data_IF_145943270655
#
_entry.id   IF_145943270655
#
_cell.length_a   1.000
_cell.length_b   1.000
_cell.length_c   1.000
_cell.angle_alpha   90.00
_cell.angle_beta   90.00
_cell.angle_gamma   90.00
#
_symmetry.space_group_name_H-M   'P 1'
#
loop_
_entity.id
_entity.type
_entity.pdbx_description
1 polymer ?
#
# COMPACT_ATOMS: atom_id res chain seq x y z
N UNK A 1 -2.20 3.58 -24.61
CA UNK A 1 -2.08 2.35 -25.33
C UNK A 1 -2.09 1.25 -24.92
N UNK A 2 -2.03 1.33 -23.46
CA UNK A 2 -2.23 -0.45 -22.70
C UNK A 2 -3.48 -0.87 -22.86
N UNK A 3 -4.83 -0.12 -23.30
CA UNK A 3 -5.93 -0.53 -23.70
C UNK A 3 -5.78 -1.62 -24.72
N UNK A 4 -4.91 -1.62 -25.54
CA UNK A 4 -4.34 -1.99 -27.22
C UNK A 4 -3.67 -3.89 -26.92
N UNK A 5 -2.98 -3.63 -25.49
CA UNK A 5 -1.90 -4.91 -25.47
C UNK A 5 -2.63 -6.22 -25.29
N UNK A 6 -3.36 -6.04 -25.18
CA UNK A 6 -4.29 -7.70 -25.06
C UNK A 6 -3.97 -8.21 -24.06
N UNK A 7 -3.15 -8.04 -22.84
CA UNK A 7 -2.79 -8.40 -21.38
C UNK A 7 -3.97 -8.39 -20.53
N UNK A 8 -3.75 -9.36 -20.06
CA UNK A 8 -5.32 -9.42 -18.93
C UNK A 8 -5.18 -9.01 -18.00
N UNK A 9 -5.88 -7.87 -17.30
CA UNK A 9 -5.76 -6.52 -16.04
C UNK A 9 -4.56 -7.47 -14.99
N UNK A 10 -5.05 -8.84 -14.49
CA UNK A 10 -4.06 -9.45 -13.70
C UNK A 10 -2.75 -9.49 -13.70
N UNK A 11 -2.65 -9.34 -15.45
CA UNK A 11 -1.48 -9.32 -15.22
C UNK A 11 -0.17 -8.41 -15.14
N UNK A 12 -0.90 -7.02 -15.41
CA UNK A 12 -0.33 -5.78 -14.65
C UNK A 12 -0.33 -6.24 -13.28
N UNK A 13 -1.30 -6.30 -12.53
CA UNK A 13 -0.99 -6.46 -11.28
C UNK A 13 -0.22 -7.25 -10.65
N UNK A 14 -0.31 -8.49 -10.86
CA UNK A 14 0.67 -9.20 -10.59
C UNK A 14 2.61 -8.98 -10.56
N UNK A 15 2.20 -7.98 -12.21
CA UNK A 15 3.80 -7.71 -12.54
C UNK A 15 4.24 -6.08 -11.67
N UNK A 16 3.23 -5.71 -10.80
CA UNK A 16 3.39 -4.67 -9.97
C UNK A 16 4.05 -5.12 -8.61
N UNK A 17 2.86 -6.32 -8.57
CA UNK A 17 3.36 -7.27 -6.72
C UNK A 17 5.23 -7.03 -7.09
N UNK A 18 5.38 -8.10 -8.13
CA UNK A 18 6.72 -8.86 -8.49
C UNK A 18 7.64 -7.32 -8.52
N UNK A 19 7.30 -6.43 -9.34
CA UNK A 19 7.95 -5.02 -8.95
C UNK A 19 8.13 -4.51 -8.02
N UNK A 20 7.42 -4.78 -6.60
CA UNK A 20 7.10 -4.01 -5.58
C UNK A 20 8.18 -5.05 -4.63
N UNK A 21 8.10 -6.46 -5.12
CA UNK A 21 9.10 -7.93 -4.21
C UNK A 21 10.63 -7.59 -4.72
N UNK A 22 10.92 -6.92 -5.43
CA UNK A 22 12.01 -6.33 -5.96
C UNK A 22 12.55 -5.69 -5.23
N UNK A 23 11.98 -4.56 -5.71
CA UNK A 23 12.11 -3.48 -4.65
C UNK A 23 12.16 -3.50 -3.21
N UNK A 24 11.78 -4.20 -2.78
CA UNK A 24 11.69 -4.60 -1.30
C UNK A 24 13.14 -5.42 -1.27
N UNK A 25 13.33 -6.08 -1.77
CA UNK A 25 15.21 -6.77 -1.36
C UNK A 25 16.02 -5.96 -1.76
N UNK A 26 15.94 -4.75 -2.66
CA UNK A 26 16.88 -3.67 -2.75
C UNK A 26 16.96 -2.75 -1.36
N UNK A 27 15.68 -2.59 -1.12
CA UNK A 27 15.80 -2.26 0.41
C UNK A 27 16.29 -2.73 1.53
N UNK A 28 16.33 -4.42 1.61
CA UNK A 28 16.47 -4.78 2.49
C UNK A 28 18.04 -5.50 2.36
N UNK A 29 18.72 -4.83 1.22
CA UNK A 29 20.02 -4.98 1.45
C UNK A 29 20.48 -3.55 1.39
N UNK A 30 19.73 -2.17 1.66
CA UNK A 30 20.03 -0.64 1.94
C UNK A 30 19.83 -0.39 0.75
N UNK A 31 19.65 -0.71 -0.30
CA UNK A 31 19.69 0.29 -1.68
C UNK A 31 18.58 1.10 -1.37
N UNK A 32 17.96 2.04 -0.97
CA UNK A 32 16.98 2.98 -0.64
C UNK A 32 16.86 3.58 -2.01
N UNK A 33 17.62 4.03 -2.67
CA UNK A 33 17.79 4.96 -3.84
C UNK A 33 17.21 4.20 -4.79
N UNK A 34 17.33 2.41 -5.15
CA UNK A 34 16.72 1.86 -6.42
C UNK A 34 15.98 1.34 -6.31
N UNK A 35 15.34 0.94 -4.79
CA UNK A 35 14.24 0.35 -4.20
C UNK A 35 13.25 1.35 -4.31
N UNK A 36 13.40 2.17 -4.26
CA UNK A 36 12.85 3.60 -3.58
C UNK A 36 12.21 3.68 -5.35
N UNK A 37 13.19 4.28 -6.26
CA UNK A 37 12.97 4.26 -7.87
C UNK A 37 12.00 3.37 -8.39
N UNK A 38 12.06 1.89 -8.25
CA UNK A 38 11.50 0.99 -8.88
C UNK A 38 10.07 1.01 -8.05
N UNK A 39 9.87 1.20 -6.60
CA UNK A 39 8.72 1.11 -6.32
C UNK A 39 8.00 2.23 -6.77
N UNK A 40 8.74 3.57 -6.89
CA UNK A 40 7.87 4.79 -7.33
C UNK A 40 6.80 4.40 -8.86
N UNK A 41 7.90 4.11 -9.54
CA UNK A 41 7.67 3.15 -10.81
C UNK A 41 6.24 2.17 -11.22
N UNK A 42 6.19 1.62 -9.95
CA UNK A 42 4.73 0.16 -10.08
C UNK A 42 3.72 0.83 -9.54
N UNK A 43 3.55 2.12 -9.00
CA UNK A 43 2.38 2.82 -8.29
C UNK A 43 1.53 3.34 -9.12
N UNK A 44 1.81 4.02 -10.26
CA UNK A 44 1.22 4.11 -11.88
C UNK A 44 1.15 2.98 -12.55
N UNK A 45 1.39 1.81 -12.26
CA UNK A 45 1.34 0.60 -12.81
C UNK A 45 0.02 -0.25 -12.10
N UNK A 46 0.08 -0.13 -10.81
CA UNK A 46 -1.34 -0.39 -10.14
C UNK A 46 -2.38 0.56 -10.70
N UNK A 47 -2.17 1.74 -10.61
CA UNK A 47 -3.11 2.74 -11.17
C UNK A 47 -3.83 2.46 -12.76
N UNK A 48 -3.08 2.60 -13.43
CA UNK A 48 -2.91 1.94 -14.45
C UNK A 48 -4.28 0.61 -15.00
N UNK A 49 -3.97 -0.56 -14.13
CA UNK A 49 -4.95 -2.00 -14.34
C UNK A 49 -6.21 -1.59 -14.38
N UNK A 50 -6.81 -0.90 -12.87
CA UNK A 50 -8.08 -0.52 -12.90
C UNK A 50 -8.80 0.78 -13.99
N UNK A 51 -7.50 1.23 -14.13
CA UNK A 51 -8.20 2.30 -15.55
C UNK A 51 -8.31 1.40 -16.47
N UNK A 52 -7.68 1.00 -17.13
CA UNK A 52 -7.88 0.08 -18.24
C UNK A 52 -8.83 -1.21 -18.09
N UNK A 53 -9.06 -2.11 -16.85
CA UNK A 53 -10.39 -2.50 -16.53
C UNK A 53 -11.60 -1.83 -16.88
N UNK A 54 -11.80 -0.51 -16.65
CA UNK A 54 -12.94 0.33 -16.21
C UNK A 54 -12.87 0.78 -18.03
N UNK A 55 -11.97 0.96 -18.63
CA UNK A 55 -11.97 1.49 -19.96
C UNK A 55 -12.75 0.12 -20.67
N UNK A 56 -12.01 -0.93 -20.79
CA UNK A 56 -12.50 -2.17 -21.37
C UNK A 56 -13.79 -2.73 -21.19
N UNK A 57 -14.55 -2.66 -20.22
CA UNK A 57 -15.84 -2.76 -19.34
C UNK A 57 -15.54 -4.48 -18.85
N UNK A 58 -14.21 -4.59 -18.75
CA UNK A 58 -13.96 -5.80 -17.65
C UNK A 58 -13.59 -5.60 -16.64
N UNK A 59 -14.93 -4.77 -16.14
CA UNK A 59 -14.92 -4.84 -13.99
C UNK A 59 -16.00 -6.20 -14.19
N UNK A 60 -15.12 -6.91 -13.34
CA UNK A 60 -15.32 -8.53 -12.62
C UNK A 60 -15.14 -8.44 -10.90
N UNK A 61 -15.82 -8.52 -10.46
CA UNK A 61 -15.68 -9.16 -8.42
C UNK A 61 -14.49 -9.51 -8.27
N UNK A 62 -14.01 -10.56 -9.02
CA UNK A 62 -12.57 -10.99 -9.29
C UNK A 62 -11.56 -10.57 -9.37
N UNK A 63 -11.80 -9.77 -10.40
CA UNK A 63 -10.34 -8.65 -10.63
C UNK A 63 -10.36 -7.57 -9.53
N UNK A 64 -11.28 -7.25 -8.58
CA UNK A 64 -11.61 -6.17 -7.80
C UNK A 64 -11.12 -6.57 -6.52
N UNK A 65 -11.23 -7.82 -6.09
CA UNK A 65 -10.29 -8.85 -5.17
C UNK A 65 -9.03 -8.83 -5.36
N UNK A 66 -8.36 -9.42 -6.40
CA UNK A 66 -7.61 -9.77 -6.38
C UNK A 66 -6.18 -8.33 -6.57
N UNK A 67 -6.62 -7.03 -7.01
CA UNK A 67 -6.54 -6.00 -7.02
C UNK A 67 -6.19 -5.70 -5.96
N UNK A 68 -7.45 -5.58 -5.09
CA UNK A 68 -7.44 -5.28 -3.66
C UNK A 68 -6.27 -5.85 -2.45
N UNK A 69 -6.10 -7.69 -2.79
CA UNK A 69 -5.44 -8.22 -2.08
C UNK A 69 -4.15 -7.84 -2.42
N UNK A 70 -3.83 -7.64 -3.73
CA UNK A 70 -2.26 -8.15 -4.45
C UNK A 70 -1.78 -6.64 -3.94
N UNK A 71 -2.62 -5.30 -3.35
CA UNK A 71 -1.69 -4.31 -3.08
C UNK A 71 -1.49 -4.14 -1.83
N UNK A 72 -2.29 -5.11 -0.88
CA UNK A 72 -2.06 -4.92 0.64
C UNK A 72 -0.95 -6.35 0.86
N UNK A 73 -0.65 -7.01 0.10
CA UNK A 73 0.13 -8.10 -0.75
C UNK A 73 1.76 -6.82 -0.60
N UNK A 74 1.81 -5.97 -1.78
CA UNK A 74 2.65 -5.36 -2.16
C UNK A 74 3.40 -4.41 -1.01
N UNK A 75 2.21 -3.58 -0.57
CA UNK A 75 2.77 -2.59 0.60
C UNK A 75 3.19 -3.85 2.06
N UNK A 76 2.74 -4.78 2.10
CA UNK A 76 3.46 -5.78 3.28
C UNK A 76 5.06 -6.04 2.67
N UNK A 77 5.10 -6.72 1.65
CA UNK A 77 6.59 -6.90 0.79
C UNK A 77 7.20 -5.66 1.43
N UNK A 78 6.90 -4.47 1.21
CA UNK A 78 7.90 -3.28 1.17
C UNK A 78 8.15 -3.06 2.62
N UNK A 79 7.19 -3.55 3.62
CA UNK A 79 7.87 -3.53 4.68
C UNK A 79 8.06 -4.39 5.42
N UNK A 80 8.50 -5.32 4.78
CA UNK A 80 9.42 -6.21 5.27
C UNK A 80 10.72 -6.03 5.05
N UNK A 81 11.08 -6.09 3.67
CA UNK A 81 12.11 -5.39 3.10
C UNK A 81 13.01 -4.18 4.06
N UNK A 82 11.86 -3.47 4.52
CA UNK A 82 12.55 -2.18 5.41
C UNK A 82 13.01 -2.93 7.18
N UNK A 83 11.97 -3.86 7.17
CA UNK A 83 11.95 -4.76 8.89
C UNK A 83 13.40 -5.55 8.90
N UNK A 84 13.48 -6.06 7.50
CA UNK A 84 15.06 -7.04 7.18
C UNK A 84 16.22 -5.76 7.47
N UNK A 85 16.07 -4.56 6.61
CA UNK A 85 17.10 -3.77 6.83
C UNK A 85 17.71 -2.98 8.31
N UNK A 86 16.11 -3.01 8.97
CA UNK A 86 16.73 -2.14 10.23
C UNK A 86 16.79 -3.21 11.52
N UNK A 87 16.05 -4.27 11.49
CA UNK A 87 16.58 -5.54 11.99
C UNK A 87 18.03 -5.97 12.13
N UNK A 88 18.38 -6.17 11.52
CA UNK A 88 20.24 -6.47 10.90
C UNK A 88 20.47 -5.37 12.02
N UNK A 89 20.64 -3.84 12.00
CA UNK A 89 21.19 -3.36 12.59
C UNK A 89 20.36 -2.67 14.00
N UNK A 90 20.07 -3.49 14.55
CA UNK A 90 19.40 -3.51 16.38
C UNK A 90 18.58 -1.91 16.32
N UNK A 91 18.46 -1.57 14.89
CA UNK A 91 17.44 -0.37 15.16
C UNK A 91 16.05 -0.72 15.83
N UNK A 92 15.57 -0.87 16.80
CA UNK A 92 14.66 -0.71 17.31
C UNK A 92 13.44 0.16 17.31
N UNK A 93 13.26 0.94 17.20
CA UNK A 93 12.86 2.18 17.09
C UNK A 93 12.24 2.29 15.48
N UNK A 94 12.56 1.61 14.54
CA UNK A 94 12.63 1.66 13.18
C UNK A 94 11.70 0.61 13.07
N UNK A 95 12.23 -0.69 13.97
CA UNK A 95 11.41 -1.50 13.75
C UNK A 95 10.31 -1.55 14.11
N UNK A 96 9.89 -0.79 15.23
CA UNK A 96 8.74 -0.97 15.72
C UNK A 96 7.77 -0.04 15.03
N UNK A 97 8.22 1.53 14.77
CA UNK A 97 7.60 2.34 13.76
C UNK A 97 6.85 1.40 12.37
N UNK A 98 8.06 0.44 12.05
CA UNK A 98 7.34 -0.11 10.67
C UNK A 98 6.19 -0.89 11.00
N UNK A 99 6.44 -1.87 11.98
CA UNK A 99 5.41 -2.78 12.81
C UNK A 99 3.92 -1.89 12.88
N UNK A 100 4.25 -0.84 13.31
CA UNK A 100 2.76 0.10 13.44
C UNK A 100 2.36 0.09 12.13
N UNK A 101 3.23 1.04 11.76
CA UNK A 101 2.97 1.67 9.97
C UNK A 101 2.29 0.28 9.03
N UNK A 102 2.58 -0.85 9.29
CA UNK A 102 1.78 -2.01 8.88
C UNK A 102 0.38 -2.53 9.34
N UNK A 103 1.12 -2.61 10.51
CA UNK A 103 -0.82 -3.03 11.11
C UNK A 103 -2.17 -1.97 11.20
N UNK A 104 -1.78 -0.53 11.37
CA UNK A 104 -2.05 0.66 10.79
C UNK A 104 -2.55 0.18 9.21
N UNK A 105 -1.70 0.37 8.25
CA UNK A 105 -2.16 0.26 6.84
C UNK A 105 -3.11 -0.72 6.30
N UNK A 106 -2.74 -1.93 7.31
CA UNK A 106 -3.85 -3.20 6.81
C UNK A 106 -5.07 -2.97 7.85
N UNK A 107 -5.09 -2.35 9.24
CA UNK A 107 -6.51 -2.03 9.69
C UNK A 107 -7.03 -0.89 9.10
N UNK A 108 -6.34 0.02 8.43
CA UNK A 108 -7.48 1.15 6.78
C UNK A 108 -8.12 0.53 5.89
N UNK A 109 -7.25 -0.66 5.24
CA UNK A 109 -8.11 -1.04 4.57
C UNK A 109 -8.70 -1.75 4.82
N UNK A 110 -8.53 -2.98 6.24
CA UNK A 110 -9.48 -3.74 6.29
C UNK A 110 -11.34 -3.29 7.19
N UNK A 111 -10.89 -1.96 7.91
CA UNK A 111 -12.45 -1.14 8.30
C UNK A 111 -13.10 -1.10 7.37
N UNK A 112 -12.56 -0.70 6.12
CA UNK A 112 -13.08 -0.18 5.30
C UNK A 112 -14.37 -1.24 4.38
N UNK A 113 -13.33 -2.02 4.51
CA UNK A 113 -13.85 -3.30 3.56
C UNK A 113 -14.46 -4.24 4.51
N UNK A 114 -14.62 -4.36 5.78
CA UNK A 114 -15.64 -4.57 6.41
C UNK A 114 -16.83 -3.95 6.81
N UNK A 115 -16.69 -2.13 6.58
CA UNK A 115 -18.03 -1.50 6.72
C UNK A 115 -18.52 -1.55 5.23
N UNK A 116 -18.23 -1.74 4.35
CA UNK A 116 -18.73 -1.82 3.24
C UNK A 116 -19.63 -3.30 3.48
N UNK A 117 -19.35 -4.29 3.38
CA UNK A 117 -19.85 -5.59 3.55
C UNK A 117 -20.54 -5.41 4.42
N UNK A 118 -20.70 -4.39 5.71
CA UNK A 118 -21.80 -4.32 6.60
C UNK A 118 -22.71 -3.10 5.54
N UNK A 119 -22.94 -2.92 4.69
CA UNK A 119 -23.57 -1.85 4.32
C UNK A 119 -23.33 -0.42 4.70
N UNK A 120 -22.20 0.15 5.41
CA UNK A 120 -21.60 1.24 5.27
C UNK A 120 -20.80 1.83 4.84
N UNK A 121 -20.56 3.23 4.74
CA UNK A 121 -19.74 3.73 3.79
C UNK A 121 -18.22 4.35 5.48
N UNK A 122 -16.83 4.24 4.80
CA UNK A 122 -16.19 4.47 5.39
C UNK A 122 -14.72 5.09 4.66
N UNK A 123 -15.45 6.03 3.59
CA UNK A 123 -14.39 6.35 2.64
C UNK A 123 -13.81 7.91 3.82
N UNK A 124 -13.78 7.78 4.83
CA UNK A 124 -13.28 8.94 5.53
C UNK A 124 -11.69 8.71 6.01
N UNK A 125 -11.02 9.38 6.44
CA UNK A 125 -9.84 8.91 7.26
C UNK A 125 -8.42 10.02 6.70
N UNK A 126 -7.43 10.52 7.47
CA UNK A 126 -5.95 11.50 6.99
C UNK A 126 -5.58 10.90 5.74
N UNK A 127 -5.34 9.20 6.15
CA UNK A 127 -4.07 8.65 5.49
C UNK A 127 -4.45 7.92 4.76
N UNK A 128 -4.66 7.76 3.47
CA UNK A 128 -5.21 6.32 2.60
C UNK A 128 -4.08 5.69 1.61
N UNK A 129 -4.32 5.33 0.86
CA UNK A 129 -3.36 4.06 0.27
C UNK A 129 -2.53 5.00 -0.99
N UNK A 130 -2.94 5.87 -1.28
CA UNK A 130 -2.05 6.94 -2.13
C UNK A 130 -1.49 7.92 -1.48
N UNK A 131 -2.12 8.30 -0.21
CA UNK A 131 -1.16 9.37 0.44
C UNK A 131 0.33 8.81 1.68
N UNK A 132 -0.03 7.22 1.63
CA UNK A 132 1.07 6.65 2.20
C UNK A 132 1.83 6.18 1.25
N UNK A 133 1.82 6.17 -0.02
CA UNK A 133 2.73 5.87 -1.03
C UNK A 133 3.46 6.79 -1.53
N UNK A 134 2.66 8.02 -1.32
CA UNK A 134 3.17 9.27 -2.04
C UNK A 134 4.48 9.86 -0.59
N UNK A 135 4.32 9.48 0.01
CA UNK A 135 4.84 9.98 1.66
C UNK A 135 6.22 8.93 1.77
N UNK A 136 6.09 7.47 1.72
CA UNK A 136 7.13 6.36 1.56
C UNK A 136 7.96 6.33 0.40
N UNK A 137 7.56 6.58 -0.69
CA UNK A 137 8.18 6.32 -2.36
C UNK A 137 9.49 7.73 -2.17
N UNK A 138 9.06 8.90 -2.16
CA UNK A 138 10.01 9.41 -1.97
C UNK A 138 11.04 9.85 -1.06
N UNK A 139 10.92 9.56 0.19
CA UNK A 139 11.47 9.03 1.34
C UNK A 139 12.84 8.30 1.05
N UNK A 140 12.01 6.90 0.62
CA UNK A 140 12.79 6.15 0.22
C UNK A 140 14.24 6.03 -0.81
N UNK A 141 14.02 6.86 -1.85
CA UNK A 141 14.64 8.02 -2.75
C UNK A 141 15.54 8.93 -2.50
N UNK A 142 15.17 9.58 -1.01
CA UNK A 142 15.62 10.30 -0.61
C UNK A 142 16.87 9.82 0.64
N UNK A 143 16.55 8.64 0.65
CA UNK A 143 17.38 8.01 1.56
C UNK A 143 17.02 8.09 3.11
N UNK A 144 15.59 8.74 3.31
CA UNK A 144 15.42 8.83 4.75
C UNK A 144 13.72 8.49 4.77
N UNK A 145 13.88 7.00 5.02
CA UNK A 145 12.92 6.17 5.39
C UNK A 145 11.98 6.33 6.08
N UNK A 146 12.74 6.64 7.89
CA UNK A 146 12.52 6.87 8.91
C UNK A 146 11.19 8.23 9.43
N UNK A 147 11.55 9.29 8.13
CA UNK A 147 10.78 10.47 8.13
C UNK A 147 9.52 9.96 7.73
N UNK A 148 9.43 8.93 6.74
CA UNK A 148 7.85 8.24 6.15
C UNK A 148 7.67 7.63 7.22
N UNK A 149 8.56 6.53 7.80
CA UNK A 149 7.80 5.49 9.18
C UNK A 149 7.12 6.56 10.15
N UNK A 150 7.67 7.87 10.89
CA UNK A 150 7.53 8.48 11.45
C UNK A 150 5.71 9.43 11.20
N UNK A 151 6.00 9.35 10.10
CA UNK A 151 4.17 10.13 9.70
C UNK A 151 3.02 8.57 9.24
N UNK A 152 3.92 7.77 8.56
CA UNK A 152 2.62 6.73 8.20
C UNK A 152 2.52 5.71 10.00
N UNK A 153 3.47 5.33 10.61
CA UNK A 153 3.17 4.59 11.88
C UNK A 153 1.64 5.46 12.79
N UNK A 154 1.65 6.59 12.74
CA UNK A 154 0.57 7.30 13.52
C UNK A 154 -0.15 7.44 12.83
N UNK A 155 -0.06 8.23 11.71
CA UNK A 155 -1.29 8.60 10.82
C UNK A 155 -2.26 7.59 10.39
N UNK A 156 -1.95 6.53 9.95
CA UNK A 156 -2.42 4.95 9.64
C UNK A 156 -3.56 4.30 10.79
N UNK A 157 -2.56 4.58 11.68
CA UNK A 157 -3.36 4.31 13.34
C UNK A 157 -4.69 5.17 13.28
N UNK A 158 -4.37 6.81 13.51
CA UNK A 158 -5.59 7.35 13.42
C UNK A 158 -6.56 7.23 12.24
N UNK A 159 -6.38 6.94 11.25
CA UNK A 159 -7.01 7.16 10.40
C UNK A 159 -8.40 5.70 10.08
N UNK A 160 -7.56 4.58 10.71
CA UNK A 160 -8.04 3.21 11.23
C UNK A 160 -9.47 3.40 12.36
N UNK A 161 -8.78 4.27 13.07
CA UNK A 161 -10.05 4.56 14.47
C UNK A 161 -10.97 5.48 13.78
N UNK A 162 -10.78 6.79 12.79
CA UNK A 162 -11.68 7.37 12.63
C UNK A 162 -12.45 6.56 11.56
N UNK A 163 -11.87 5.77 10.67
CA UNK A 163 -12.84 5.05 10.12
C UNK A 163 -14.16 3.74 11.16
N UNK A 164 -13.29 3.68 12.03
CA UNK A 164 -14.43 2.69 13.16
C UNK A 164 -15.29 3.75 14.21
N UNK A 165 -14.83 5.32 14.22
CA UNK A 165 -15.71 5.88 14.64
C UNK A 165 -17.14 6.50 13.89
N UNK A 166 -16.59 6.92 12.58
CA UNK A 166 -17.50 7.16 11.38
C UNK A 166 -18.53 5.84 11.39
N UNK A 167 -18.41 4.51 11.01
CA UNK A 167 -19.10 3.67 11.09
C UNK A 167 -20.20 3.32 12.40
N UNK A 168 -19.49 4.02 13.76
CA UNK A 168 -20.32 4.04 14.93
C UNK A 168 -21.45 5.04 14.73
N UNK A 169 -21.30 5.67 14.60
CA UNK A 169 -22.09 7.55 14.01
C UNK A 169 -22.92 7.10 13.20
N UNK A 170 -23.03 6.53 12.08
CA UNK A 170 -23.88 5.94 10.75
C UNK A 170 -24.72 5.11 11.69
N UNK A 171 -24.28 4.18 12.45
CA UNK A 171 -25.08 3.29 13.20
C UNK A 171 -26.22 3.62 14.31
N UNK A 172 -25.83 5.06 14.75
CA UNK A 172 -27.16 5.58 15.57
C UNK A 172 -27.64 6.29 14.97
#
# INVERSE_FOLDING_TARGET
MLARSGLHPNVITFSGLAGNAVGAVLLARGEFVWGGILILLMGPIDALDGATARARGEHSPWGAFVDSTTDRWSESVIMLGLLIHYADRTATQEVVLILLALVGSLMVSYTRARAESLGFSAKVGVLTRLERYLVLAPALVFRHPEIALWIIAPLANITAVQRMLHVRREWY
#
